data_IF_167132418908
#
_entry.id   IF_167132418908
#
_cell.length_a   1.000
_cell.length_b   1.000
_cell.length_c   1.000
_cell.angle_alpha   90.00
_cell.angle_beta   90.00
_cell.angle_gamma   90.00
#
_symmetry.space_group_name_H-M   'P 1'
#
loop_
_entity.id
_entity.type
_entity.pdbx_description
1 polymer ?
#
# COMPACT_ATOMS: atom_id res chain seq x y z
N UNK A 1 57.08 5.38 -46.48
CA UNK A 1 57.01 7.30 -45.81
C UNK A 1 56.08 7.93 -45.74
N UNK A 2 55.18 8.29 -44.80
CA UNK A 2 54.64 9.49 -44.46
C UNK A 2 53.81 10.25 -45.16
N UNK A 3 52.58 10.47 -44.72
CA UNK A 3 51.32 11.07 -43.31
C UNK A 3 50.47 11.34 -44.46
N UNK A 4 49.40 10.96 -43.55
CA UNK A 4 48.22 11.91 -43.03
C UNK A 4 47.61 11.45 -42.11
N UNK A 5 47.51 12.09 -40.56
CA UNK A 5 47.04 11.75 -39.32
C UNK A 5 45.60 12.53 -40.05
N UNK A 6 44.41 12.14 -39.35
CA UNK A 6 43.15 12.64 -38.89
C UNK A 6 42.67 11.94 -37.89
N UNK A 7 42.88 12.64 -37.03
CA UNK A 7 41.42 12.43 -35.66
C UNK A 7 40.68 13.74 -35.65
N UNK A 8 39.15 12.90 -35.41
CA UNK A 8 38.54 14.16 -34.36
C UNK A 8 37.19 13.60 -34.28
N UNK A 9 36.80 13.93 -33.11
CA UNK A 9 35.70 13.77 -32.12
C UNK A 9 34.91 12.61 -31.64
N UNK A 10 35.32 12.07 -30.08
CA UNK A 10 33.99 12.15 -29.43
C UNK A 10 32.75 11.82 -30.07
N UNK A 11 31.63 10.94 -29.46
CA UNK A 11 30.39 10.97 -28.58
C UNK A 11 30.27 9.66 -27.93
N UNK A 12 30.34 10.08 -26.45
CA UNK A 12 29.67 8.88 -25.61
C UNK A 12 28.44 8.73 -25.40
N UNK A 13 27.98 7.39 -26.00
CA UNK A 13 26.76 7.29 -25.97
C UNK A 13 25.95 6.14 -24.61
N UNK A 14 26.11 6.70 -23.40
CA UNK A 14 25.69 5.85 -22.41
C UNK A 14 24.35 5.95 -22.25
N UNK A 15 23.67 4.73 -23.45
CA UNK A 15 22.37 4.30 -22.94
C UNK A 15 22.36 3.96 -21.47
N UNK A 16 21.61 4.96 -20.49
CA UNK A 16 20.75 4.45 -19.67
C UNK A 16 19.68 4.05 -19.89
N UNK A 17 19.57 2.69 -19.90
CA UNK A 17 18.60 1.96 -19.68
C UNK A 17 17.92 1.36 -18.43
N UNK A 18 17.16 3.36 -17.95
CA UNK A 18 15.86 3.19 -16.85
C UNK A 18 15.02 2.22 -17.30
N UNK A 19 14.99 1.08 -16.90
CA UNK A 19 13.87 0.11 -16.89
C UNK A 19 13.38 0.50 -15.55
N UNK A 20 11.99 1.51 -16.13
CA UNK A 20 11.38 2.33 -14.76
C UNK A 20 9.98 2.70 -15.65
N UNK A 21 9.18 1.95 -16.39
CA UNK A 21 7.88 2.58 -16.89
C UNK A 21 7.38 1.43 -17.13
N UNK A 22 6.74 0.57 -16.09
CA UNK A 22 5.15 -0.08 -16.87
C UNK A 22 4.01 1.07 -15.84
N UNK A 23 3.12 0.53 -16.61
CA UNK A 23 1.99 1.12 -15.76
C UNK A 23 1.07 0.37 -14.23
N UNK A 24 2.38 -0.36 -13.82
CA UNK A 24 1.96 -1.63 -12.67
C UNK A 24 1.99 0.15 -11.42
N UNK A 25 1.25 -0.37 -10.58
CA UNK A 25 1.55 0.65 -9.33
C UNK A 25 2.17 -0.10 -8.39
N UNK A 26 2.69 0.43 -7.49
CA UNK A 26 3.84 0.15 -6.37
C UNK A 26 2.99 -1.04 -5.58
N UNK A 27 3.39 -1.66 -4.76
CA UNK A 27 3.85 -2.53 -4.06
C UNK A 27 1.86 -2.94 -3.30
N UNK A 28 1.27 -1.48 -3.10
CA UNK A 28 -0.22 -1.07 -2.62
C UNK A 28 -1.02 -1.49 -4.02
N UNK A 29 -0.97 -1.88 -4.96
CA UNK A 29 -1.65 -1.92 -6.33
C UNK A 29 -2.41 -3.28 -5.16
N UNK A 30 -1.34 -4.51 -4.84
CA UNK A 30 -2.37 -5.30 -4.45
C UNK A 30 -3.32 -5.23 -3.21
N UNK A 31 -3.57 -4.11 -2.31
CA UNK A 31 -4.32 -3.33 -1.68
C UNK A 31 -6.06 -3.24 -2.05
N UNK A 32 -5.59 -3.21 -3.53
CA UNK A 32 -7.10 -2.59 -4.21
C UNK A 32 -8.33 -3.81 -3.95
N UNK A 33 -9.43 -3.72 -3.70
CA UNK A 33 -10.12 -4.50 -3.65
C UNK A 33 -11.70 -4.35 -1.95
N UNK A 34 -12.22 -4.82 -2.05
CA UNK A 34 -13.41 -4.82 -0.71
C UNK A 34 -12.76 -5.88 0.25
N UNK A 35 -13.09 -5.35 1.58
CA UNK A 35 -12.49 -5.59 2.83
C UNK A 35 -13.92 -5.76 3.94
N UNK A 36 -14.08 -6.81 4.31
CA UNK A 36 -15.08 -7.01 5.50
C UNK A 36 -14.09 -7.36 6.59
N UNK A 37 -15.04 -6.91 7.95
CA UNK A 37 -14.82 -7.40 9.53
C UNK A 37 -15.71 -8.37 9.86
N UNK A 38 -15.32 -9.28 10.71
CA UNK A 38 -16.15 -10.09 11.12
C UNK A 38 -17.22 -9.74 12.60
N UNK A 39 -18.12 -9.18 12.29
CA UNK A 39 -19.25 -8.61 13.32
C UNK A 39 -20.32 -10.04 13.57
N UNK A 40 -20.41 -10.24 14.62
CA UNK A 40 -21.21 -11.03 15.56
C UNK A 40 -21.29 -12.16 14.74
N UNK A 41 -20.16 -12.68 14.68
CA UNK A 41 -20.00 -14.27 13.81
C UNK A 41 -20.08 -14.34 11.96
N UNK A 42 -20.31 -12.91 11.73
CA UNK A 42 -20.50 -12.87 10.37
C UNK A 42 -19.17 -11.86 9.64
N UNK A 43 -18.98 -12.11 8.40
CA UNK A 43 -18.44 -10.95 7.86
C UNK A 43 -19.36 -10.44 7.03
N UNK A 44 -18.86 -8.90 7.43
CA UNK A 44 -19.68 -7.54 6.76
C UNK A 44 -18.33 -6.84 6.12
N UNK A 45 -18.51 -6.37 4.72
CA UNK A 45 -18.01 -5.26 4.16
C UNK A 45 -18.17 -4.93 4.97
N UNK A 46 -16.79 -3.60 5.09
CA UNK A 46 -16.45 -2.19 5.66
C UNK A 46 -15.37 -1.53 4.89
N UNK A 47 -14.47 -2.11 4.33
CA UNK A 47 -13.71 -0.80 3.72
C UNK A 47 -13.47 -1.36 2.16
N UNK A 48 -13.50 -0.28 1.02
CA UNK A 48 -12.71 -0.20 -0.13
C UNK A 48 -11.81 0.66 -0.71
N UNK A 49 -10.63 -0.24 -1.42
CA UNK A 49 -9.89 0.44 -1.57
C UNK A 49 -10.10 0.49 -2.96
N UNK A 50 -10.32 1.57 -3.97
CA UNK A 50 -9.94 1.72 -5.46
C UNK A 50 -8.66 2.21 -5.83
N UNK A 51 -8.47 2.27 -7.35
CA UNK A 51 -7.33 3.26 -8.22
C UNK A 51 -8.07 4.25 -8.73
N UNK A 52 -8.13 4.93 -8.57
CA UNK A 52 -8.64 6.02 -9.31
C UNK A 52 -7.60 6.96 -10.22
N UNK A 53 -7.52 7.55 -11.36
CA UNK A 53 -6.47 8.11 -11.69
C UNK A 53 -4.73 8.65 -10.34
N UNK A 54 -4.32 7.26 -11.22
CA UNK A 54 -2.98 6.65 -9.96
C UNK A 54 -3.04 7.04 -8.51
N UNK A 55 -3.85 7.50 -7.96
CA UNK A 55 -4.39 7.88 -6.57
C UNK A 55 -4.88 6.65 -5.82
N UNK A 56 -5.16 6.03 -4.42
CA UNK A 56 -5.81 5.06 -3.92
C UNK A 56 -6.34 5.74 -3.01
N UNK A 57 -7.96 5.53 -3.26
CA UNK A 57 -9.50 6.25 -2.97
C UNK A 57 -9.61 5.12 -1.85
N UNK A 58 -10.12 5.39 -0.94
CA UNK A 58 -11.30 4.61 0.65
C UNK A 58 -12.79 4.90 0.27
N UNK A 59 -13.23 4.26 0.40
CA UNK A 59 -14.58 4.10 0.61
C UNK A 59 -15.22 3.29 1.57
N UNK A 60 -15.89 3.56 2.75
CA UNK A 60 -16.64 2.79 4.12
C UNK A 60 -17.50 2.61 3.81
N UNK A 61 -18.16 1.77 4.54
CA UNK A 61 -19.96 1.79 4.96
C UNK A 61 -19.96 1.77 6.83
N UNK A 62 -19.03 2.67 7.32
CA UNK A 62 -19.02 2.87 8.62
C UNK A 62 -20.38 3.21 9.27
N UNK A 63 -20.55 4.40 8.47
CA UNK A 63 -21.83 5.02 9.17
C UNK A 63 -23.51 5.04 8.08
N UNK A 64 -23.52 4.39 7.13
CA UNK A 64 -24.57 3.64 6.11
C UNK A 64 -24.12 2.55 5.19
N UNK A 65 -25.65 1.77 4.94
CA UNK A 65 -24.78 0.53 4.46
C UNK A 65 -24.01 0.92 2.50
N UNK A 66 -24.59 2.27 2.15
CA UNK A 66 -23.94 2.27 0.98
C UNK A 66 -22.34 2.91 1.22
N UNK A 67 -21.95 2.37 -0.08
CA UNK A 67 -20.51 3.29 0.22
C UNK A 67 -20.58 4.62 0.24
N UNK A 68 -19.19 5.45 1.11
CA UNK A 68 -19.28 6.61 1.02
C UNK A 68 -18.79 7.13 -0.77
N UNK A 69 -18.86 8.55 -0.46
CA UNK A 69 -18.11 9.30 -1.45
C UNK A 69 -15.95 9.40 -1.37
N UNK A 70 -16.02 9.36 -2.92
CA UNK A 70 -14.79 8.96 -3.14
C UNK A 70 -14.23 10.13 -2.79
N UNK A 71 -13.65 10.72 -1.63
CA UNK A 71 -13.08 11.93 -0.93
C UNK A 71 -12.05 11.29 -0.06
N UNK A 72 -11.95 10.22 0.20
CA UNK A 72 -10.87 9.76 0.84
C UNK A 72 -9.71 9.02 0.32
N UNK A 73 -8.47 10.54 0.20
CA UNK A 73 -7.13 9.73 -0.93
C UNK A 73 -6.61 9.01 0.57
N UNK A 74 -6.00 7.84 0.10
CA UNK A 74 -4.65 7.01 0.84
C UNK A 74 -3.56 7.09 -0.06
N UNK A 75 -2.64 7.45 1.35
CA UNK A 75 -0.82 7.54 0.51
C UNK A 75 -0.38 6.18 1.00
N UNK A 76 0.46 5.82 -0.24
CA UNK A 76 1.77 4.58 0.89
C UNK A 76 2.30 4.94 1.93
N UNK A 77 2.00 3.98 3.14
CA UNK A 77 2.20 4.33 4.41
C UNK A 77 4.40 3.80 4.16
N UNK A 78 5.10 4.77 4.76
CA UNK A 78 6.36 4.57 5.00
C UNK A 78 6.66 3.70 6.16
N UNK A 79 7.97 3.36 6.08
CA UNK A 79 8.61 2.60 7.57
C UNK A 79 8.48 3.44 8.71
N UNK A 80 8.72 4.44 8.69
CA UNK A 80 9.08 5.40 9.98
C UNK A 80 7.05 5.66 10.40
N UNK A 81 6.17 5.72 9.60
CA UNK A 81 4.86 5.91 9.65
C UNK A 81 4.17 4.46 10.35
N UNK A 82 4.73 3.19 9.98
CA UNK A 82 4.27 1.75 10.21
C UNK A 82 4.94 2.01 11.63
N UNK A 83 6.17 2.11 12.01
CA UNK A 83 6.56 1.78 13.08
C UNK A 83 6.35 2.46 14.10
N UNK A 84 5.66 4.04 14.10
CA UNK A 84 4.95 4.74 14.83
C UNK A 84 3.42 4.25 14.99
N UNK A 85 2.93 3.69 14.02
CA UNK A 85 1.94 2.69 14.42
C UNK A 85 1.50 2.00 15.07
N UNK A 86 2.32 0.86 14.81
CA UNK A 86 2.19 -0.32 15.25
C UNK A 86 3.65 -0.57 16.28
N UNK A 87 3.92 0.36 16.61
CA UNK A 87 5.42 -0.23 17.61
C UNK A 87 6.24 -1.00 16.74
N UNK A 88 6.26 -1.27 15.77
CA UNK A 88 7.14 -2.52 15.32
C UNK A 88 8.39 -2.03 15.10
N UNK A 89 9.62 -3.42 15.60
CA UNK A 89 10.95 -3.31 15.85
C UNK A 89 11.49 -4.23 14.86
N UNK A 90 10.95 -5.28 14.49
CA UNK A 90 11.42 -6.60 14.27
C UNK A 90 11.69 -6.05 12.63
N UNK A 91 11.31 -4.87 11.49
CA UNK A 91 11.69 -4.61 10.68
C UNK A 91 10.41 -5.63 9.44
N UNK A 92 9.50 -5.98 9.90
CA UNK A 92 8.22 -6.78 9.46
C UNK A 92 7.90 -6.96 8.01
N UNK A 93 7.98 -7.19 7.15
CA UNK A 93 7.88 -7.23 5.98
C UNK A 93 6.16 -6.10 6.10
N UNK A 94 5.72 -5.13 5.71
CA UNK A 94 4.21 -4.73 5.58
C UNK A 94 4.05 -4.26 3.83
N UNK A 95 2.77 -3.87 2.97
CA UNK A 95 2.31 -3.14 2.56
C UNK A 95 1.25 -2.04 3.18
N UNK A 96 1.16 -1.03 3.47
CA UNK A 96 0.26 -0.16 3.74
C UNK A 96 -0.36 1.25 2.81
N UNK A 97 -1.25 1.57 2.77
CA UNK A 97 -2.38 2.77 2.35
C UNK A 97 -2.67 3.66 3.69
N UNK A 98 -2.55 4.94 4.09
CA UNK A 98 -2.83 5.28 5.31
C UNK A 98 -3.69 6.76 4.30
N UNK A 99 -4.33 7.34 5.15
CA UNK A 99 -5.22 8.76 5.79
C UNK A 99 -5.22 8.85 7.19
N UNK A 100 -5.40 10.11 6.75
CA UNK A 100 -5.62 10.74 8.77
C UNK A 100 -6.34 10.02 9.31
N UNK A 101 -7.36 9.13 8.99
CA UNK A 101 -8.49 8.57 9.96
C UNK A 101 -8.45 7.51 10.03
N UNK A 102 -7.83 6.39 8.65
CA UNK A 102 -8.04 5.37 8.56
C UNK A 102 -6.53 4.42 7.91
N UNK A 103 -6.02 3.66 8.08
CA UNK A 103 -4.75 3.00 7.11
C UNK A 103 -5.37 1.31 7.59
N UNK A 104 -4.95 0.36 6.27
CA UNK A 104 -5.03 -0.71 5.67
C UNK A 104 -3.70 -1.32 5.60
N UNK A 105 -3.41 -2.09 5.98
CA UNK A 105 -2.55 -2.97 5.71
C UNK A 105 -2.30 -4.39 5.86
N UNK A 106 -1.40 -4.95 4.61
CA UNK A 106 -1.46 -6.35 4.71
C UNK A 106 0.45 -6.61 5.37
N UNK A 107 0.52 -7.55 6.20
CA UNK A 107 1.72 -8.57 6.53
C UNK A 107 1.53 -9.62 6.46
N UNK A 108 3.01 -10.60 6.62
CA UNK A 108 2.41 -11.95 7.12
C UNK A 108 1.10 -12.41 7.58
N UNK A 109 0.82 -13.76 7.05
CA UNK A 109 -0.04 -14.04 8.05
C UNK A 109 0.33 -14.66 9.45
N UNK A 110 -0.58 -14.35 10.27
CA UNK A 110 -0.12 -14.93 11.96
C UNK A 110 0.60 -13.83 12.24
N UNK A 111 0.86 -12.43 11.77
CA UNK A 111 1.55 -11.38 12.47
C UNK A 111 0.60 -10.89 13.81
N UNK A 112 2.12 -10.90 14.43
CA UNK A 112 1.44 -10.61 15.94
C UNK A 112 1.92 -9.32 16.59
N UNK A 113 1.40 -8.32 17.04
CA UNK A 113 1.99 -7.22 18.26
C UNK A 113 1.26 -6.70 19.46
N UNK A 114 1.54 -6.93 20.31
CA UNK A 114 0.81 -7.05 21.69
C UNK A 114 -0.43 -7.74 21.66
N UNK A 115 -1.43 -6.85 21.50
CA UNK A 115 -2.41 -7.96 22.16
C UNK A 115 -3.00 -8.23 20.81
N UNK A 116 -2.63 -7.51 19.62
CA UNK A 116 -3.29 -7.95 18.15
C UNK A 116 -2.32 -9.10 17.84
N UNK A 117 -3.49 -9.90 17.07
CA UNK A 117 -2.79 -11.12 15.83
C UNK A 117 -3.76 -10.72 14.59
N UNK A 118 -3.12 -10.84 13.25
CA UNK A 118 -4.37 -11.26 12.29
C UNK A 118 -3.85 -12.36 11.81
N UNK A 119 -4.92 -13.49 11.36
CA UNK A 119 -4.70 -14.37 10.78
C UNK A 119 -4.84 -14.37 9.55
N UNK A 120 -5.38 -13.51 8.82
CA UNK A 120 -5.27 -13.47 7.11
C UNK A 120 -4.11 -12.63 6.61
N UNK A 121 -3.09 -11.93 7.62
CA UNK A 121 -2.45 -11.06 7.42
C UNK A 121 -2.91 -9.56 6.68
N UNK A 122 -4.19 -9.17 6.90
CA UNK A 122 -5.08 -8.52 6.52
C UNK A 122 -5.72 -7.44 8.10
N UNK A 123 -5.40 -6.41 8.07
CA UNK A 123 -5.80 -5.41 9.57
C UNK A 123 -6.12 -3.82 8.45
N UNK A 124 -7.37 -3.82 9.22
CA UNK A 124 -7.60 -2.34 9.74
C UNK A 124 -7.12 -1.32 10.53
N UNK A 125 -6.57 -0.08 10.83
CA UNK A 125 -6.38 0.67 11.69
C UNK A 125 -6.71 1.82 12.05
N UNK A 126 -7.85 1.96 13.11
CA UNK A 126 -8.33 2.76 13.53
C UNK A 126 -8.06 3.55 14.51
N UNK A 127 -7.97 5.07 15.45
CA UNK A 127 -8.34 5.43 16.39
C UNK A 127 -8.58 4.26 17.05
N UNK A 128 -9.29 3.47 17.57
CA UNK A 128 -9.64 2.58 18.99
C UNK A 128 -8.57 1.21 18.45
N UNK A 129 -7.99 1.50 17.72
CA UNK A 129 -6.53 0.06 17.33
C UNK A 129 -7.09 -0.91 16.21
N UNK A 130 -6.13 -1.89 16.20
CA UNK A 130 -6.51 -2.75 14.81
C UNK A 130 -7.35 -3.68 15.12
N UNK A 131 -7.94 -4.20 13.59
CA UNK A 131 -9.16 -4.63 13.32
C UNK A 131 -8.77 -5.81 12.46
N UNK A 132 -8.69 -6.99 12.49
CA UNK A 132 -9.14 -8.20 11.31
C UNK A 132 -9.57 -7.85 10.06
N UNK A 133 -8.97 -7.75 8.88
CA UNK A 133 -9.62 -7.52 7.96
C UNK A 133 -9.55 -9.05 7.03
N UNK A 134 -10.27 -9.28 6.08
CA UNK A 134 -10.64 -10.53 4.90
C UNK A 134 -11.27 -9.79 3.66
N UNK A 135 -9.68 -9.70 3.17
CA UNK A 135 -9.67 -9.30 1.82
C UNK A 135 -11.08 -9.91 1.03
N UNK A 136 -12.01 -9.70 0.15
CA UNK A 136 -13.24 -10.53 -0.46
C UNK A 136 -13.01 -10.76 -1.90
#
# INVERSE_FOLDING_TARGET
MKKALNYLAASLCTLLLLSGCGPGGGPEAQLVGVYAVKKNGALRELVKIERQGGRYIMRDKVHTPEWSEPKMQMQPVTRERWNRITTDSENTAFVGVSSDQLAIFKVPPGWQKNSFKTETGYFLFYSQGPVEAHKL
#
